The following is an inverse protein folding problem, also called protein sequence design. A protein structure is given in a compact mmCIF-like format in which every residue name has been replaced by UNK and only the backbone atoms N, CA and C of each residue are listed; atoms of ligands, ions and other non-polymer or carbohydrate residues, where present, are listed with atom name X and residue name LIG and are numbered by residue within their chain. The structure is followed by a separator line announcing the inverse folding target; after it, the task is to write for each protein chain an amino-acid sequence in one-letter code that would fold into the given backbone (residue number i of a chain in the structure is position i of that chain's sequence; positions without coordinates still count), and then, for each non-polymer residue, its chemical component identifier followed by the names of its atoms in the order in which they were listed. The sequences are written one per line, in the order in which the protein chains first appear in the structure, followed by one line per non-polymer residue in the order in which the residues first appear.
data_IF_807545903892
#
_entry.id   IF_807545903892
#
_cell.length_a   1.000
_cell.length_b   1.000
_cell.length_c   1.000
_cell.angle_alpha   90.00
_cell.angle_beta   90.00
_cell.angle_gamma   90.00
#
_symmetry.space_group_name_H-M   'P 1'
#
loop_
_entity.id
_entity.type
_entity.pdbx_description
1 polymer ?
#
# COMPACT_ATOMS: atom_id res chain seq x y z
N UNK A 1 19.53 -2.59 19.80
CA UNK A 1 18.18 -3.65 18.54
C UNK A 1 19.51 -3.25 17.32
N UNK A 2 19.09 -4.02 16.29
CA UNK A 2 19.82 -4.19 14.96
C UNK A 2 18.39 -3.46 13.98
N UNK A 3 18.86 -2.62 12.72
CA UNK A 3 17.96 -2.04 12.06
C UNK A 3 18.94 -2.46 10.57
N UNK A 4 17.70 -2.18 9.27
CA UNK A 4 18.36 -1.91 8.49
C UNK A 4 18.12 -0.73 7.42
N UNK A 5 19.12 -0.01 7.27
CA UNK A 5 19.30 1.59 7.00
C UNK A 5 19.48 1.70 6.17
N UNK A 6 19.23 3.06 5.10
CA UNK A 6 19.43 3.40 3.84
C UNK A 6 20.88 4.37 3.98
N UNK A 7 22.19 3.72 4.12
CA UNK A 7 23.29 4.49 4.47
C UNK A 7 23.25 5.55 3.34
N UNK A 8 22.94 5.09 1.93
CA UNK A 8 22.90 6.08 0.87
C UNK A 8 22.11 5.96 -0.10
N UNK A 9 21.88 6.71 -0.91
CA UNK A 9 20.28 7.06 -1.69
C UNK A 9 20.99 6.14 -3.18
N UNK A 10 21.25 5.13 -3.29
CA UNK A 10 21.77 4.59 -4.70
C UNK A 10 21.17 3.26 -5.01
N UNK A 11 19.79 3.22 -4.51
CA UNK A 11 18.87 1.98 -4.23
C UNK A 11 19.23 0.89 -3.74
N UNK A 12 19.36 -0.53 -4.25
CA UNK A 12 19.24 -1.47 -3.28
C UNK A 12 20.70 -1.49 -2.04
N UNK A 13 21.73 -1.34 -3.56
CA UNK A 13 22.93 -1.53 -2.80
C UNK A 13 23.23 -0.44 -1.58
N UNK A 14 22.40 1.32 -1.50
CA UNK A 14 22.61 1.83 -0.37
C UNK A 14 21.81 1.39 0.95
N UNK A 15 21.12 -0.18 1.36
CA UNK A 15 20.81 -0.67 2.32
C UNK A 15 22.22 -1.10 3.01
N UNK A 16 22.51 -1.05 4.11
CA UNK A 16 23.36 -1.27 5.79
C UNK A 16 22.21 -2.05 6.84
N UNK A 17 23.34 -3.05 7.84
CA UNK A 17 22.51 -3.54 8.83
C UNK A 17 23.26 -2.51 9.87
N UNK A 18 22.63 -2.05 10.61
CA UNK A 18 23.31 -0.83 11.54
C UNK A 18 22.38 -1.23 13.21
N UNK A 19 23.36 -1.44 14.01
CA UNK A 19 23.22 -1.02 15.68
C UNK A 19 22.48 0.28 16.32
N UNK A 20 21.87 0.16 16.88
CA UNK A 20 20.61 1.75 17.48
C UNK A 20 20.78 0.75 19.16
N UNK A 21 20.40 1.37 19.63
CA UNK A 21 19.53 1.91 21.00
C UNK A 21 18.21 1.70 21.40
N UNK A 22 17.99 0.46 21.61
CA UNK A 22 16.54 0.02 21.57
C UNK A 22 15.48 1.39 22.48
N UNK A 23 14.48 1.70 21.32
CA UNK A 23 13.60 3.10 21.76
C UNK A 23 13.22 2.90 23.30
N UNK A 24 13.45 4.03 23.66
CA UNK A 24 11.92 3.91 24.84
C UNK A 24 10.79 4.80 24.70
N UNK A 25 9.44 4.34 25.21
CA UNK A 25 8.56 4.89 24.50
C UNK A 25 8.10 6.22 25.85
N UNK A 26 8.20 7.15 24.47
CA UNK A 26 7.38 8.53 25.51
C UNK A 26 5.85 9.18 25.80
N UNK A 27 5.57 10.01 26.23
CA UNK A 27 3.97 10.11 26.56
C UNK A 27 3.61 10.00 25.20
N UNK A 28 2.32 9.20 25.14
CA UNK A 28 1.65 8.43 24.24
C UNK A 28 1.97 7.61 23.21
N UNK A 29 2.94 7.35 23.27
CA UNK A 29 3.94 6.31 22.50
C UNK A 29 3.88 4.90 23.20
N UNK A 30 4.68 3.83 22.34
CA UNK A 30 4.46 2.49 22.44
C UNK A 30 5.72 2.17 21.73
N UNK A 31 6.31 0.86 22.72
CA UNK A 31 7.41 0.25 21.47
C UNK A 31 6.72 -1.00 21.49
N UNK A 32 7.02 -1.63 19.87
CA UNK A 32 6.47 -2.48 19.44
C UNK A 32 7.89 -3.68 19.37
N UNK A 33 8.26 -4.76 19.61
CA UNK A 33 8.75 -5.97 19.19
C UNK A 33 8.52 -5.98 17.73
N UNK A 34 8.89 -5.47 16.89
CA UNK A 34 8.88 -5.91 15.11
C UNK A 34 8.81 -7.68 14.67
N UNK A 35 7.73 -8.26 14.57
CA UNK A 35 7.91 -9.62 13.78
C UNK A 35 7.69 -9.45 12.41
N UNK A 36 7.32 -8.67 11.66
CA UNK A 36 7.24 -8.58 10.47
C UNK A 36 7.16 -6.71 9.91
N UNK A 37 7.29 -6.76 8.92
CA UNK A 37 7.19 -4.97 8.46
C UNK A 37 7.36 -5.60 6.55
N UNK A 38 5.98 -5.31 5.89
CA UNK A 38 6.25 -5.27 4.70
C UNK A 38 6.72 -3.48 4.08
N UNK A 39 7.60 -4.12 2.98
CA UNK A 39 8.13 -2.93 2.00
C UNK A 39 7.23 -2.47 0.75
N UNK A 40 7.67 -0.85 0.75
CA UNK A 40 6.53 -0.33 -0.11
C UNK A 40 7.45 0.56 -1.53
N UNK A 41 6.85 0.56 -2.62
CA UNK A 41 7.37 1.59 -3.75
C UNK A 41 7.69 2.90 -3.06
N UNK A 42 7.22 3.14 -1.96
CA UNK A 42 7.02 4.25 -1.34
C UNK A 42 9.02 4.20 -0.58
N UNK A 43 9.35 3.54 0.16
CA UNK A 43 10.76 3.32 0.24
C UNK A 43 11.49 3.02 -0.37
N UNK A 44 11.26 2.55 -1.48
CA UNK A 44 11.93 2.44 -2.65
C UNK A 44 12.23 3.79 -3.54
N UNK A 45 11.35 4.71 -3.63
CA UNK A 45 11.38 6.07 -3.59
C UNK A 45 12.45 7.00 -3.16
N UNK A 46 12.53 6.57 -1.81
CA UNK A 46 13.21 7.20 -0.77
C UNK A 46 14.80 6.47 -0.97
N UNK A 47 15.04 5.06 -1.14
CA UNK A 47 16.37 4.54 -1.40
C UNK A 47 16.78 4.70 -2.67
N UNK A 48 16.07 4.94 -3.83
CA UNK A 48 16.51 5.53 -4.93
C UNK A 48 17.02 7.25 -5.29
N UNK A 49 16.72 7.89 -4.04
CA UNK A 49 16.80 9.15 -4.11
C UNK A 49 15.78 10.36 -4.52
N UNK A 50 14.29 9.14 -5.02
CA UNK A 50 13.58 10.01 -6.02
C UNK A 50 12.46 10.51 -4.60
N UNK A 51 12.60 11.03 -3.81
CA UNK A 51 11.80 11.48 -2.57
C UNK A 51 12.47 12.46 -1.86
N UNK A 52 11.82 13.73 -2.08
CA UNK A 52 12.10 15.13 -0.84
C UNK A 52 11.76 15.03 0.63
N UNK A 53 11.42 13.86 0.59
CA UNK A 53 11.21 13.14 2.18
C UNK A 53 12.59 12.89 3.10
N UNK A 54 13.60 12.82 2.87
CA UNK A 54 14.91 11.70 3.15
C UNK A 54 16.16 12.69 2.35
N UNK A 55 16.83 13.03 2.66
CA UNK A 55 17.98 14.18 2.48
C UNK A 55 19.51 12.83 2.63
N UNK A 56 20.44 13.41 1.87
CA UNK A 56 21.73 12.93 2.81
C UNK A 56 22.16 13.03 3.88
N UNK A 57 21.57 14.61 4.70
CA UNK A 57 21.74 14.45 6.28
C UNK A 57 20.60 13.70 7.40
N UNK A 58 19.90 13.01 6.49
CA UNK A 58 19.04 12.34 7.51
C UNK A 58 19.58 10.91 7.72
N UNK A 59 20.99 10.48 6.69
CA UNK A 59 21.14 9.09 6.73
C UNK A 59 22.25 9.10 7.90
N UNK A 60 22.22 7.55 8.27
CA UNK A 60 21.69 6.66 8.15
C UNK A 60 20.54 6.65 8.32
N UNK A 61 19.19 6.59 7.30
CA UNK A 61 17.41 6.56 7.91
C UNK A 61 17.29 5.03 7.96
N UNK A 62 16.11 4.84 8.74
CA UNK A 62 15.79 3.81 8.92
C UNK A 62 13.83 3.85 8.46
N UNK A 63 13.69 3.31 7.34
CA UNK A 63 12.43 3.15 6.56
C UNK A 63 11.49 2.00 6.93
N UNK A 64 10.71 1.88 6.19
CA UNK A 64 9.62 0.49 6.83
C UNK A 64 8.43 1.06 7.57
N UNK A 65 6.83 1.43 6.72
CA UNK A 65 5.73 1.86 7.12
C UNK A 65 4.83 0.62 7.94
N UNK A 66 5.07 -0.59 7.16
CA UNK A 66 3.93 -1.41 7.44
C UNK A 66 4.49 -2.48 8.79
N UNK A 67 3.98 -2.25 9.95
CA UNK A 67 4.68 -2.97 11.10
C UNK A 67 3.63 -3.99 11.43
N UNK A 68 4.01 -4.98 12.16
CA UNK A 68 2.91 -5.78 12.63
C UNK A 68 4.04 -6.31 13.55
N UNK A 69 3.47 -6.75 15.04
CA UNK A 69 3.77 -7.37 15.87
C UNK A 69 3.64 -7.04 17.36
N UNK A 70 4.33 -7.16 18.79
CA UNK A 70 3.99 -7.56 19.23
C UNK A 70 4.48 -6.22 20.56
N UNK A 71 3.56 -5.81 21.37
CA UNK A 71 3.72 -3.98 22.29
C UNK A 71 4.56 -5.03 22.94
N UNK A 72 6.04 -3.85 23.24
CA UNK A 72 6.75 -4.39 24.35
C UNK A 72 6.43 -3.46 25.41
N UNK A 73 6.83 -2.08 25.62
CA UNK A 73 6.41 -0.82 26.32
C UNK A 73 5.73 -0.22 25.97
N UNK A 74 4.67 0.51 26.55
CA UNK A 74 3.97 1.69 26.75
C UNK A 74 4.29 3.48 27.38
N UNK A 75 4.06 4.22 26.79
CA UNK A 75 4.61 4.87 27.57
C UNK A 75 3.61 5.79 28.52
N UNK A 76 3.51 7.03 29.02
CA UNK A 76 2.93 7.68 29.98
C UNK A 76 1.25 8.15 29.64
N UNK A 77 0.18 7.85 29.61
CA UNK A 77 -0.89 8.19 29.28
C UNK A 77 -1.71 7.11 28.34
N UNK A 78 -0.60 5.71 27.80
CA UNK A 78 -1.33 4.97 26.98
C UNK A 78 -2.83 4.77 27.36
N UNK A 79 -3.74 3.87 26.81
CA UNK A 79 -4.78 3.53 27.66
C UNK A 79 -5.21 2.29 26.31
N UNK A 80 -4.70 2.95 25.21
CA UNK A 80 -5.07 1.88 23.86
C UNK A 80 -4.70 0.50 23.93
N UNK A 81 -3.39 0.35 24.14
CA UNK A 81 -2.83 -0.95 24.02
C UNK A 81 -2.05 -1.03 25.29
N UNK A 82 -1.42 -2.70 25.56
CA UNK A 82 -0.76 -3.04 26.72
C UNK A 82 0.19 -4.15 25.97
N UNK A 83 1.37 -3.98 27.19
CA UNK A 83 2.84 -4.77 26.58
C UNK A 83 2.01 -6.15 26.71
N UNK A 84 2.65 -6.90 25.77
CA UNK A 84 1.86 -8.32 25.26
C UNK A 84 0.51 -8.10 24.16
N UNK A 85 0.01 -7.08 23.94
CA UNK A 85 -1.15 -7.26 22.74
C UNK A 85 -0.18 -7.37 21.50
N UNK A 86 -1.10 -7.77 20.47
CA UNK A 86 -0.48 -7.97 18.94
C UNK A 86 -1.08 -6.75 18.76
N UNK A 87 -0.32 -6.23 17.19
CA UNK A 87 -0.84 -4.87 16.83
C UNK A 87 0.27 -5.08 15.21
N UNK A 88 -1.09 -4.17 14.46
CA UNK A 88 -0.67 -3.78 13.05
C UNK A 88 -0.58 -2.09 13.77
N UNK A 89 0.51 -1.63 12.45
CA UNK A 89 0.25 0.14 13.03
C UNK A 89 -0.42 0.44 11.58
N UNK A 90 -1.30 1.65 11.53
CA UNK A 90 -1.62 2.74 10.79
C UNK A 90 -0.51 3.69 10.56
N UNK A 91 0.41 3.94 9.59
CA UNK A 91 1.46 4.55 9.42
C UNK A 91 1.34 5.91 9.35
N UNK A 92 -0.24 6.45 9.18
CA UNK A 92 -0.58 7.57 8.92
C UNK A 92 0.18 8.18 10.10
N UNK A 93 0.79 9.42 9.88
CA UNK A 93 1.15 10.52 10.88
C UNK A 93 -0.03 11.72 10.54
N UNK A 94 -0.60 12.21 11.87
CA UNK A 94 -1.62 13.24 11.28
C UNK A 94 -1.93 14.30 13.14
N UNK A 95 -2.16 15.51 12.70
CA UNK A 95 -2.25 16.29 13.72
C UNK A 95 -3.13 15.95 14.86
N UNK A 96 -4.28 15.39 14.87
CA UNK A 96 -5.13 15.34 15.60
C UNK A 96 -6.02 16.36 16.03
N UNK A 97 -6.13 17.08 15.13
CA UNK A 97 -6.69 18.51 15.80
C UNK A 97 -7.11 19.56 14.68
N UNK A 98 -6.84 19.16 13.37
CA UNK A 98 -7.25 20.06 12.11
C UNK A 98 -8.78 19.08 11.94
N UNK A 99 -9.26 19.83 11.31
CA UNK A 99 -11.01 19.43 10.39
C UNK A 99 -10.94 18.15 10.36
N UNK A 100 -9.98 17.47 9.58
CA UNK A 100 -10.05 15.94 9.06
C UNK A 100 -9.81 14.91 10.07
N UNK A 101 -8.65 15.37 11.17
CA UNK A 101 -8.47 14.32 12.18
C UNK A 101 -9.61 14.45 12.85
N UNK A 102 -10.83 15.18 13.06
CA UNK A 102 -11.27 15.74 13.87
C UNK A 102 -12.60 14.82 13.65
N UNK A 103 -13.66 15.22 12.03
CA UNK A 103 -14.39 14.47 11.87
C UNK A 103 -14.34 13.68 10.09
N UNK A 104 -13.00 13.11 10.01
CA UNK A 104 -12.71 12.38 9.10
C UNK A 104 -12.67 12.62 7.76
N UNK A 105 -12.29 12.67 6.84
CA UNK A 105 -11.47 11.17 6.58
C UNK A 105 -10.36 12.00 7.01
N UNK A 106 -9.19 11.10 7.90
CA UNK A 106 -7.57 11.64 8.55
C UNK A 106 -6.37 11.57 7.70
N UNK A 107 -6.74 10.69 6.60
CA UNK A 107 -5.72 10.82 5.41
C UNK A 107 -6.08 12.30 4.71
N UNK A 108 -7.09 13.06 4.69
CA UNK A 108 -6.79 14.23 4.43
C UNK A 108 -6.06 15.73 5.15
N UNK A 109 -5.54 15.56 6.04
CA UNK A 109 -5.23 16.11 7.16
C UNK A 109 -4.07 16.80 6.58
N UNK A 110 -3.83 18.05 6.57
CA UNK A 110 -3.17 19.38 6.04
C UNK A 110 -1.54 19.38 6.84
N UNK A 111 -0.98 18.18 7.61
CA UNK A 111 -0.15 18.06 8.35
C UNK A 111 -0.05 16.42 8.23
N UNK A 112 -0.44 15.76 7.25
CA UNK A 112 -0.38 14.52 7.11
C UNK A 112 1.11 13.93 6.42
N UNK A 113 1.37 13.49 7.23
CA UNK A 113 3.00 12.64 6.78
C UNK A 113 3.02 11.09 7.27
N UNK A 114 4.11 10.57 7.28
CA UNK A 114 3.98 8.69 7.11
C UNK A 114 4.86 8.07 8.47
N UNK A 115 5.10 7.40 9.08
CA UNK A 115 5.43 6.76 9.87
C UNK A 115 6.68 5.98 9.26
N UNK A 116 7.96 6.48 9.59
CA UNK A 116 9.17 5.73 9.65
C UNK A 116 9.52 4.48 10.42
N UNK A 117 10.68 3.73 10.68
CA UNK A 117 11.38 3.02 11.53
C UNK A 117 11.03 1.75 11.62
N UNK A 118 10.07 1.34 10.88
CA UNK A 118 9.91 -0.41 10.89
C UNK A 118 10.70 -1.36 10.28
N UNK A 119 11.73 -1.05 9.55
CA UNK A 119 12.80 -2.00 9.25
C UNK A 119 13.95 -2.45 10.23
N UNK A 120 13.58 -2.48 11.24
CA UNK A 120 14.51 -3.03 12.70
C UNK A 120 13.88 -3.88 13.94
N UNK A 121 14.45 -4.59 14.60
CA UNK A 121 13.65 -5.39 15.76
C UNK A 121 12.46 -4.32 16.19
N UNK A 122 13.15 -3.69 16.68
CA UNK A 122 12.05 -2.49 17.37
C UNK A 122 11.73 -1.49 16.82
N UNK A 123 10.00 -0.77 16.95
CA UNK A 123 9.87 0.26 16.36
C UNK A 123 8.93 1.14 17.36
N UNK A 124 9.48 2.41 17.69
CA UNK A 124 8.75 3.59 18.68
C UNK A 124 7.59 4.18 17.51
N UNK A 125 6.29 3.94 18.32
CA UNK A 125 5.14 4.23 17.43
C UNK A 125 4.43 5.29 18.08
N UNK A 126 3.83 6.33 17.68
CA UNK A 126 2.18 6.45 18.28
C UNK A 126 1.22 5.68 18.79
N UNK A 127 0.93 5.45 20.34
CA UNK A 127 0.16 3.98 20.74
C UNK A 127 -1.69 4.15 19.57
N UNK A 128 -2.43 5.69 19.85
CA UNK A 128 -3.37 6.29 18.93
C UNK A 128 -3.08 5.69 17.45
N UNK A 129 -1.89 4.90 16.61
CA UNK A 129 -2.13 4.40 15.92
C UNK A 129 -1.69 3.05 15.20
N UNK A 130 -2.05 1.74 16.62
CA UNK A 130 -1.86 0.74 16.30
C UNK A 130 -3.29 0.07 16.52
N UNK A 131 -3.44 -1.14 15.97
CA UNK A 131 -4.82 -1.70 15.48
C UNK A 131 -4.37 -2.70 16.23
N UNK A 132 -5.25 -3.03 17.07
CA UNK A 132 -5.02 -4.91 17.91
C UNK A 132 -5.25 -5.63 16.67
N UNK A 133 -4.48 -6.71 16.79
CA UNK A 133 -4.93 -8.19 16.24
C UNK A 133 -5.53 -9.34 16.65
N UNK A 134 -6.67 -9.85 16.27
CA UNK A 134 -6.87 -11.10 16.51
C UNK A 134 -5.97 -12.29 16.95
N UNK A 135 -6.98 -13.10 17.98
CA UNK A 135 -5.40 -14.48 17.72
C UNK A 135 -5.99 -15.05 16.62
N UNK A 136 -4.88 -15.52 16.07
CA UNK A 136 -4.74 -16.59 15.06
C UNK A 136 -4.59 -15.56 13.46
N UNK A 137 -4.82 -13.84 13.56
CA UNK A 137 -4.18 -13.31 12.73
C UNK A 137 -2.53 -13.23 12.11
N UNK A 138 -1.89 -13.95 10.72
CA UNK A 138 -0.66 -14.04 10.80
C UNK A 138 -0.08 -13.33 10.92
N UNK A 139 1.34 -12.39 11.52
CA UNK A 139 2.01 -11.25 11.81
C UNK A 139 2.70 -10.73 9.99
N UNK A 140 3.14 -11.87 9.45
CA UNK A 140 4.07 -11.27 7.80
C UNK A 140 2.08 -11.10 7.12
N UNK A 141 1.13 -11.55 7.22
CA UNK A 141 -0.49 -11.03 6.49
C UNK A 141 -0.75 -9.84 7.29
N UNK A 142 -0.82 -9.38 8.64
CA UNK A 142 -1.04 -8.40 8.83
C UNK A 142 -0.23 -7.45 8.74
N UNK A 143 1.12 -6.99 8.73
CA UNK A 143 2.19 -6.30 7.53
C UNK A 143 1.76 -5.97 6.57
N UNK A 144 1.18 -6.85 5.68
CA UNK A 144 1.07 -6.47 4.36
C UNK A 144 -0.46 -5.41 4.25
N UNK A 145 -1.20 -5.22 5.22
CA UNK A 145 -2.20 -4.64 5.01
C UNK A 145 -2.15 -3.14 4.76
N UNK A 146 -1.16 -2.48 5.89
CA UNK A 146 -1.75 -0.91 6.32
C UNK A 146 -1.21 -0.31 4.46
N UNK A 147 -0.42 -0.06 4.17
CA UNK A 147 0.26 0.89 2.84
C UNK A 147 -0.88 -0.34 1.13
N UNK A 148 -0.78 -1.43 1.34
CA UNK A 148 -1.24 -1.11 0.10
C UNK A 148 -2.69 -2.22 -0.34
N UNK A 149 -2.95 -2.68 1.07
CA UNK A 149 -4.18 -3.21 0.96
C UNK A 149 -5.37 -1.88 1.41
N UNK A 150 -4.97 -0.92 2.38
CA UNK A 150 -5.87 -0.42 2.75
C UNK A 150 -6.16 1.36 1.13
N UNK A 151 -5.12 1.24 0.98
CA UNK A 151 -5.03 1.98 -0.13
C UNK A 151 -6.03 1.78 -1.44
N UNK A 152 -5.94 0.32 -2.19
CA UNK A 152 -6.89 -0.52 -2.78
C UNK A 152 -8.54 -0.25 -2.19
N UNK A 153 -8.46 -0.64 -0.95
CA UNK A 153 -10.01 -0.53 -0.43
C UNK A 153 -10.40 1.12 -0.57
N UNK A 154 -9.23 1.80 0.19
CA UNK A 154 -9.84 3.30 0.04
C UNK A 154 -9.97 3.73 -1.29
N UNK A 155 -9.25 3.54 -2.65
CA UNK A 155 -9.20 3.76 -3.91
C UNK A 155 -10.72 3.35 -4.50
N UNK A 156 -11.13 2.01 -3.96
CA UNK A 156 -12.31 1.34 -4.12
C UNK A 156 -13.59 1.92 -3.77
N UNK A 157 -13.34 2.51 -1.92
CA UNK A 157 -14.65 3.52 -1.52
C UNK A 157 -14.81 4.29 -2.85
N UNK A 158 -14.01 5.02 -2.90
CA UNK A 158 -13.40 6.59 -3.07
C UNK A 158 -14.57 6.82 -4.81
N UNK A 159 -14.10 5.19 -5.63
CA UNK A 159 -14.92 5.17 -6.70
C UNK A 159 -16.62 4.56 -6.73
N UNK A 160 -16.66 3.91 -5.76
CA UNK A 160 -18.07 3.78 -5.34
C UNK A 160 -18.16 2.54 -5.95
N UNK A 161 -16.75 1.64 -6.07
CA UNK A 161 -17.24 0.11 -6.89
C UNK A 161 -17.89 -0.78 -5.62
N UNK A 162 -19.21 -1.56 -6.62
CA UNK A 162 -19.68 -2.38 -6.23
C UNK A 162 -20.00 -3.89 -6.63
N UNK A 163 -20.69 -4.64 -6.40
CA UNK A 163 -21.47 -5.94 -6.65
C UNK A 163 -21.92 -5.39 -8.66
N UNK A 164 -20.77 -6.45 -9.32
CA UNK A 164 -21.17 -6.54 -10.82
C UNK A 164 -21.00 -5.45 -11.57
N UNK A 165 -20.21 -4.31 -10.78
CA UNK A 165 -18.96 -3.39 -11.69
C UNK A 165 -18.18 -3.65 -11.94
N UNK A 166 -17.20 -3.48 -13.70
CA UNK A 166 -16.23 -4.29 -14.12
C UNK A 166 -14.98 -2.73 -13.37
N UNK A 167 -14.10 -3.17 -12.85
CA UNK A 167 -12.65 -2.53 -12.11
C UNK A 167 -11.70 -2.78 -12.60
N UNK A 168 -11.17 -1.63 -13.55
CA UNK A 168 -9.60 -1.49 -14.28
C UNK A 168 -9.26 -1.72 -13.75
N UNK A 169 -7.92 -2.84 -13.27
CA UNK A 169 -6.75 -2.44 -12.40
C UNK A 169 -5.10 -2.39 -13.21
N UNK A 170 -5.19 -1.60 -13.77
CA UNK A 170 -3.33 -1.74 -14.66
C UNK A 170 -2.10 -1.72 -13.51
N UNK A 171 -1.64 -2.92 -13.82
CA UNK A 171 -0.07 -3.36 -13.25
C UNK A 171 -0.72 -3.98 -11.77
N UNK A 172 -1.37 -5.26 -12.33
CA UNK A 172 -2.35 -5.80 -11.44
C UNK A 172 -1.21 -6.87 -10.28
N UNK A 173 0.01 -6.97 -10.30
CA UNK A 173 0.82 -7.92 -10.14
C UNK A 173 1.41 -7.10 -8.37
N UNK A 174 1.78 -5.91 -8.72
CA UNK A 174 2.28 -5.15 -7.52
C UNK A 174 1.32 -5.59 -6.27
N UNK A 175 2.11 -5.18 -4.90
CA UNK A 175 0.80 -4.91 -3.90
C UNK A 175 -0.21 -3.81 -3.70
N UNK A 176 -0.28 -3.08 -4.48
CA UNK A 176 -1.92 -2.03 -4.73
C UNK A 176 -2.82 -2.77 -5.57
N UNK A 177 -1.79 -3.55 -6.46
CA UNK A 177 -2.89 -4.17 -7.67
C UNK A 177 -3.74 -5.72 -7.33
N UNK A 178 -2.57 -6.11 -6.62
CA UNK A 178 -3.47 -7.76 -6.02
C UNK A 178 -4.25 -7.12 -5.22
N UNK A 179 -4.33 -6.34 -4.06
CA UNK A 179 -5.05 -6.05 -3.21
C UNK A 179 -6.22 -5.81 -3.56
N UNK A 180 -6.19 -4.84 -5.01
CA UNK A 180 -7.48 -4.07 -5.45
C UNK A 180 -8.09 -5.14 -6.34
N UNK A 181 -7.48 -6.04 -6.80
CA UNK A 181 -8.17 -7.46 -7.71
C UNK A 181 -8.84 -8.38 -6.53
N UNK A 182 -8.18 -8.38 -5.23
CA UNK A 182 -8.92 -9.22 -3.99
C UNK A 182 -10.47 -8.85 -3.50
N UNK A 183 -10.15 -7.64 -3.47
CA UNK A 183 -10.73 -6.45 -2.74
C UNK A 183 -11.76 -6.18 -3.56
N UNK A 184 -11.69 -6.09 -4.71
CA UNK A 184 -12.87 -6.60 -5.98
C UNK A 184 -13.73 -7.13 -6.71
N UNK A 185 -12.92 -8.53 -6.05
CA UNK A 185 -13.66 -9.96 -5.59
C UNK A 185 -14.45 -9.82 -5.05
N UNK A 186 -14.42 -9.74 -3.76
CA UNK A 186 -14.97 -9.49 -2.29
C UNK A 186 -15.99 -9.30 -2.18
N UNK A 187 -15.84 -8.01 -3.13
CA UNK A 187 -17.29 -6.86 -3.23
C UNK A 187 -18.35 -7.18 -4.46
N UNK A 188 -17.76 -8.49 -4.49
CA UNK A 188 -18.38 -8.96 -6.06
C UNK A 188 -18.64 -7.93 -7.73
N UNK A 189 -17.63 -7.18 -7.52
CA UNK A 189 -17.27 -6.51 -8.47
C UNK A 189 -16.22 -7.65 -9.55
N UNK A 190 -16.27 -7.50 -10.91
CA UNK A 190 -15.61 -7.99 -11.74
C UNK A 190 -14.47 -7.19 -11.81
N UNK A 191 -13.13 -8.02 -11.95
CA UNK A 191 -11.83 -7.17 -12.41
C UNK A 191 -11.21 -7.36 -13.70
N UNK A 192 -10.40 -6.58 -14.54
CA UNK A 192 -9.66 -6.70 -15.59
C UNK A 192 -8.73 -5.84 -15.21
N UNK A 193 -7.07 -6.56 -15.67
CA UNK A 193 -5.95 -5.96 -15.20
C UNK A 193 -4.96 -6.42 -16.27
N UNK A 194 -3.81 -5.21 -15.93
CA UNK A 194 -2.51 -6.02 -17.07
C UNK A 194 -1.28 -6.49 -16.35
N UNK A 195 -0.68 -7.17 -17.12
CA UNK A 195 0.67 -7.23 -16.42
C UNK A 195 1.56 -7.58 -17.88
N UNK A 196 3.22 -7.43 -17.93
CA UNK A 196 4.12 -8.19 -18.62
C UNK A 196 4.32 -9.47 -18.82
N UNK A 197 3.50 -9.68 -17.95
CA UNK A 197 3.90 -11.62 -17.42
C UNK A 197 3.33 -12.37 -17.29
N UNK A 198 2.85 -13.35 -18.08
CA UNK A 198 1.37 -14.32 -18.02
C UNK A 198 1.69 -15.52 -16.76
N UNK A 199 2.67 -15.80 -16.90
CA UNK A 199 2.87 -16.58 -15.58
C UNK A 199 2.04 -15.54 -14.13
N UNK A 200 2.11 -14.33 -14.33
CA UNK A 200 2.52 -13.61 -13.01
C UNK A 200 0.46 -13.30 -13.17
N UNK A 201 0.14 -13.24 -14.21
CA UNK A 201 -1.03 -13.01 -14.25
C UNK A 201 -2.28 -14.42 -14.30
N UNK A 202 -1.46 -15.50 -14.68
CA UNK A 202 -1.74 -17.18 -14.01
C UNK A 202 -2.15 -16.92 -12.35
N UNK A 203 -1.08 -16.69 -11.61
CA UNK A 203 -1.27 -15.87 -10.29
C UNK A 203 -2.24 -15.42 -9.88
N UNK A 204 -2.42 -14.17 -10.55
CA UNK A 204 -3.63 -12.93 -10.04
C UNK A 204 -4.91 -13.75 -10.71
N UNK A 205 -5.07 -14.15 -11.90
CA UNK A 205 -6.42 -14.95 -11.99
C UNK A 205 -7.02 -15.71 -10.71
N UNK A 206 -5.75 -16.50 -10.18
CA UNK A 206 -6.18 -17.54 -9.03
C UNK A 206 -6.37 -17.07 -7.73
N UNK A 207 -6.60 -15.90 -8.00
CA UNK A 207 -6.95 -14.36 -6.79
C UNK A 207 -7.82 -13.65 -6.77
N UNK A 208 -8.73 -14.13 -8.48
CA UNK A 208 -9.80 -13.02 -8.62
C UNK A 208 -9.71 -12.26 -9.46
N UNK A 209 -8.69 -12.53 -10.52
CA UNK A 209 -8.57 -11.19 -11.57
C UNK A 209 -10.05 -12.10 -12.70
N UNK A 210 -10.64 -11.58 -12.99
CA UNK A 210 -11.55 -11.80 -14.14
C UNK A 210 -10.92 -12.43 -15.60
N UNK A 211 -10.18 -10.73 -16.03
CA UNK A 211 -9.74 -10.56 -17.37
C UNK A 211 -8.39 -10.17 -17.42
N UNK A 212 -8.20 -11.37 -17.54
CA UNK A 212 -5.98 -10.83 -17.60
C UNK A 212 -5.67 -10.30 -18.96
N UNK A 213 -5.07 -9.04 -18.85
CA UNK A 213 -4.00 -8.77 -20.15
C UNK A 213 -2.90 -8.37 -20.12
N UNK A 214 -2.05 -9.10 -21.07
CA UNK A 214 -1.03 -9.36 -20.87
C UNK A 214 -0.02 -8.52 -22.22
N UNK A 215 -0.20 -6.94 -21.77
CA UNK A 215 0.26 -5.87 -22.25
C UNK A 215 0.99 -5.00 -21.20
N UNK A 216 2.18 -4.03 -21.96
CA UNK A 216 2.26 -2.79 -21.78
C UNK A 216 1.90 -1.85 -22.67
N UNK A 217 1.39 -2.15 -24.01
CA UNK A 217 1.19 -1.04 -24.76
C UNK A 217 0.11 -0.25 -24.70
N UNK A 218 -0.15 0.61 -24.52
CA UNK A 218 -1.75 1.43 -24.55
C UNK A 218 -2.42 0.93 -24.91
N UNK A 219 -2.39 1.12 -26.37
CA UNK A 219 -3.71 0.56 -27.42
C UNK A 219 -3.62 -0.70 -27.40
N UNK A 220 -3.19 -1.37 -27.00
CA UNK A 220 -3.71 -3.16 -27.10
C UNK A 220 -4.49 -3.31 -25.64
N UNK A 221 -4.37 -2.71 -24.52
CA UNK A 221 -4.63 -2.41 -23.33
C UNK A 221 -5.47 -2.24 -23.31
N UNK A 222 -5.98 -0.55 -24.36
CA UNK A 222 -7.68 -0.34 -23.88
C UNK A 222 -8.18 -1.35 -25.32
N UNK A 223 -7.78 -1.90 -26.28
CA UNK A 223 -8.56 -2.94 -27.26
C UNK A 223 -9.31 -4.23 -25.94
N UNK A 224 -7.95 -4.60 -25.82
CA UNK A 224 -8.16 -5.84 -24.54
C UNK A 224 -9.04 -5.57 -23.42
N UNK A 225 -9.25 -4.73 -22.91
CA UNK A 225 -10.09 -4.56 -21.66
C UNK A 225 -11.34 -4.43 -22.53
N UNK A 226 -11.49 -3.00 -23.14
CA UNK A 226 -13.06 -3.04 -23.77
C UNK A 226 -13.32 -4.19 -24.26
N UNK A 227 -12.70 -5.45 -24.30
CA UNK A 227 -13.57 -6.60 -25.17
C UNK A 227 -14.53 -7.01 -23.85
N UNK A 228 -13.84 -6.69 -22.36
CA UNK A 228 -14.48 -7.36 -20.85
C UNK A 228 -15.73 -6.31 -20.73
N UNK A 229 -15.72 -5.23 -21.71
CA UNK A 229 -17.66 -5.08 -21.25
C UNK A 229 -17.19 -3.43 -21.15
N UNK A 230 -17.91 -2.59 -20.55
CA UNK A 230 -17.84 -0.96 -20.36
C UNK A 230 -17.26 -1.00 -18.41
N UNK A 231 -16.21 -0.19 -18.93
CA UNK A 231 -15.17 -0.36 -17.37
C UNK A 231 -15.72 0.50 -16.30
N UNK A 232 -16.55 0.28 -15.45
CA UNK A 232 -17.26 1.35 -14.28
C UNK A 232 -16.44 1.99 -13.45
N UNK A 233 -15.00 1.52 -12.92
CA UNK A 233 -14.26 1.79 -12.06
C UNK A 233 -12.79 1.98 -12.37
N UNK A 234 -11.67 2.42 -12.55
CA UNK A 234 -10.02 2.27 -12.64
C UNK A 234 -9.16 2.84 -11.30
N UNK A 235 -8.40 1.72 -10.62
CA UNK A 235 -7.53 1.81 -9.77
C UNK A 235 -6.64 2.02 -10.11
N UNK A 236 -5.94 3.37 -10.70
CA UNK A 236 -4.57 3.21 -11.45
C UNK A 236 -3.60 4.48 -10.10
N UNK A 237 -2.78 3.23 -9.82
CA UNK A 237 -2.04 3.48 -9.16
C UNK A 237 -0.09 3.32 -9.50
N UNK A 238 -0.22 3.38 -10.59
CA UNK A 238 0.85 3.43 -11.35
C UNK A 238 0.88 5.21 -11.84
N UNK A 239 -0.10 6.27 -12.47
CA UNK A 239 0.38 7.28 -12.65
C UNK A 239 -0.11 7.44 -14.01
N UNK A 240 1.20 8.57 -14.82
CA UNK A 240 1.69 8.40 -16.14
C UNK A 240 0.20 8.48 -17.02
N UNK A 241 0.57 7.46 -18.26
CA UNK A 241 0.12 7.23 -19.29
C UNK A 241 -1.10 6.45 -18.79
N UNK A 242 -0.68 5.25 -17.84
CA UNK A 242 -2.17 5.11 -17.63
C UNK A 242 -3.20 5.65 -16.91
N UNK A 243 -3.11 7.55 -16.58
CA UNK A 243 -4.07 7.42 -16.66
C UNK A 243 -4.66 8.18 -17.35
N UNK A 244 -4.58 8.54 -18.84
CA UNK A 244 -5.37 9.00 -20.02
C UNK A 244 -5.76 7.08 -20.57
N UNK A 245 -5.26 6.06 -20.65
CA UNK A 245 -5.94 4.56 -20.49
C UNK A 245 -6.39 4.59 -19.86
N UNK A 246 -6.91 4.37 -18.47
CA UNK A 246 -7.83 4.50 -18.00
C UNK A 246 -9.06 5.52 -18.16
N UNK A 247 -8.79 6.68 -18.69
CA UNK A 247 -10.12 7.60 -18.91
C UNK A 247 -10.45 6.66 -20.57
N UNK A 248 -9.45 6.24 -20.99
CA UNK A 248 -10.06 6.19 -22.52
C UNK A 248 -11.34 4.66 -22.35
N UNK A 249 -10.50 3.64 -21.63
CA UNK A 249 -11.67 2.65 -21.57
C UNK A 249 -12.65 2.67 -20.20
N UNK A 250 -13.05 4.09 -19.60
CA UNK A 250 -13.97 4.20 -18.37
C UNK A 250 -15.37 4.52 -19.66
N UNK A 251 -16.75 3.86 -19.04
CA UNK A 251 -17.86 4.06 -19.33
C UNK A 251 -18.59 5.41 -19.62
N UNK A 252 -18.94 5.79 -19.93
CA UNK A 252 -19.29 7.31 -19.75
C UNK A 252 -20.26 7.43 -18.12
N UNK A 253 -19.81 7.79 -16.84
CA UNK A 253 -20.03 8.54 -15.71
C UNK A 253 -19.01 7.46 -15.01
N UNK A 254 -18.10 6.85 -15.82
CA UNK A 254 -17.05 5.90 -14.87
C UNK A 254 -16.67 7.31 -13.88
N UNK A 255 -15.24 6.32 -12.75
CA UNK A 255 -14.89 6.83 -12.18
C UNK A 255 -13.38 6.40 -11.94
N UNK A 256 -12.57 7.07 -11.68
CA UNK A 256 -10.72 6.93 -11.58
C UNK A 256 -10.29 7.27 -10.07
N UNK A 257 -10.01 6.78 -9.79
CA UNK A 257 -8.88 6.73 -7.96
C UNK A 257 -7.60 6.84 -8.99
N UNK A 258 -6.94 7.79 -8.13
CA UNK A 258 -5.56 8.07 -8.58
C UNK A 258 -4.40 7.86 -7.20
N UNK A 259 -3.58 7.27 -7.20
CA UNK A 259 -3.20 7.18 -5.76
C UNK A 259 -1.25 7.00 -6.29
N UNK A 260 -0.96 6.86 -7.73
CA UNK A 260 0.89 6.78 -7.30
C UNK A 260 1.26 7.32 -9.08
N UNK A 261 2.42 7.31 -9.30
CA UNK A 261 3.77 7.69 -9.94
C UNK A 261 4.79 7.06 -10.30
N UNK A 262 4.55 5.48 -10.12
CA UNK A 262 5.44 4.38 -11.11
C UNK A 262 5.91 4.98 -12.50
N UNK A 263 4.26 5.02 -12.95
CA UNK A 263 4.85 5.03 -14.40
C UNK A 263 4.35 6.77 -15.20
N UNK A 264 5.34 7.30 -13.95
CA UNK A 264 5.53 9.07 -14.59
C UNK A 264 4.38 9.65 -13.58
N UNK A 265 5.07 11.17 -12.82
CA UNK A 265 4.27 12.32 -11.79
C UNK A 265 3.34 13.02 -12.91
N UNK A 266 3.24 13.05 -14.43
CA UNK A 266 2.34 14.08 -14.92
C UNK A 266 1.74 12.74 -16.09
N UNK A 267 0.47 13.20 -16.56
CA UNK A 267 -0.47 13.15 -17.50
C UNK A 267 -0.96 14.15 -18.61
N UNK A 268 -1.15 13.44 -19.70
CA UNK A 268 -2.18 14.98 -20.30
C UNK A 268 -3.74 14.07 -20.32
N UNK A 269 -4.41 14.65 -20.40
CA UNK A 269 -5.88 14.29 -20.47
C UNK A 269 -6.78 15.32 -21.70
N UNK A 270 -7.87 13.99 -22.34
CA UNK A 270 -8.56 14.77 -23.46
C UNK A 270 -9.67 15.22 -22.46
N UNK A 271 -9.41 16.56 -22.28
CA UNK A 271 -10.51 17.76 -21.57
C UNK A 271 -12.41 17.20 -21.89
N UNK A 272 -12.34 17.22 -23.60
CA UNK A 272 -13.70 17.09 -23.86
C UNK A 272 -14.07 15.68 -23.86
N UNK A 273 -13.31 14.57 -23.62
CA UNK A 273 -13.84 13.05 -23.54
C UNK A 273 -14.02 13.18 -21.85
N UNK A 274 -13.07 14.04 -20.96
CA UNK A 274 -13.70 13.72 -19.93
C UNK A 274 -15.24 14.25 -19.26
N UNK A 275 -15.46 15.15 -19.79
CA UNK A 275 -16.88 16.38 -19.68
C UNK A 275 -17.45 16.02 -20.27
N UNK A 276 -17.63 15.41 -21.94
CA UNK A 276 -18.56 15.09 -22.28
C UNK A 276 -18.91 13.10 -21.85
N UNK A 277 -18.17 12.67 -21.64
CA UNK A 277 -18.41 11.50 -20.95
C UNK A 277 -18.76 11.80 -19.47
N UNK A 278 -19.16 12.50 -19.14
CA UNK A 278 -18.90 12.77 -17.39
C UNK A 278 -18.43 11.70 -16.63
N UNK A 279 -16.77 11.35 -16.71
CA UNK A 279 -15.99 11.09 -16.39
C UNK A 279 -15.65 11.57 -14.89
N UNK A 280 -14.90 10.84 -14.14
CA UNK A 280 -14.07 11.22 -12.71
C UNK A 280 -12.82 11.06 -12.24
N UNK A 281 -12.26 12.04 -12.11
CA UNK A 281 -10.92 11.52 -11.75
C UNK A 281 -10.57 12.14 -10.19
N UNK A 282 -10.43 11.26 -9.39
CA UNK A 282 -10.14 11.51 -7.81
C UNK A 282 -9.18 10.99 -7.22
N UNK A 283 -8.81 11.99 -6.76
CA UNK A 283 -6.87 11.90 -6.08
C UNK A 283 -7.11 10.97 -4.62
N UNK A 284 -6.50 10.33 -4.76
CA UNK A 284 -6.56 9.05 -3.46
C UNK A 284 -5.29 8.95 -2.51
N UNK A 285 -4.84 8.72 -1.28
CA UNK A 285 -3.76 8.87 -0.77
C UNK A 285 -3.72 8.04 0.29
N UNK A 286 -3.44 6.68 0.68
CA UNK A 286 -3.68 5.75 1.44
C UNK A 286 -5.14 5.45 1.97
N UNK A 287 -5.40 5.37 3.29
CA UNK A 287 -6.82 5.29 3.72
C UNK A 287 -6.83 5.65 5.06
N UNK A 288 -7.57 5.30 5.87
CA UNK A 288 -8.52 5.70 7.01
C UNK A 288 -8.13 4.49 8.04
N UNK A 289 -7.33 4.71 9.29
CA UNK A 289 -7.32 4.03 10.22
C UNK A 289 -8.35 2.62 10.22
N UNK A 290 -9.54 3.68 10.35
CA UNK A 290 -10.98 2.59 10.43
C UNK A 290 -11.34 1.92 9.01
N UNK A 291 -10.33 1.95 7.75
CA UNK A 291 -10.14 0.66 6.91
C UNK A 291 -9.49 0.26 7.52
N UNK A 292 -7.83 0.10 8.22
CA UNK A 292 -7.44 -0.40 7.83
C UNK A 292 -7.67 -1.66 9.30
N UNK A 293 -8.53 -1.02 10.42
CA UNK A 293 -9.31 -1.78 10.78
C UNK A 293 -10.49 -2.86 10.64
N UNK A 294 -10.80 -2.47 9.29
CA UNK A 294 -12.25 -3.36 8.90
C UNK A 294 -11.31 -4.55 8.19
N UNK A 295 -10.10 -3.89 7.09
CA UNK A 295 -9.10 -5.27 6.61
C UNK A 295 -8.66 -6.20 7.80
N UNK A 296 -8.19 -5.87 8.72
CA UNK A 296 -8.15 -6.58 9.52
C UNK A 296 -9.02 -7.30 10.21
N UNK A 297 -9.95 -7.38 10.44
CA UNK A 297 -11.82 -7.91 10.28
C UNK A 297 -11.73 -8.83 9.61
N UNK A 298 -11.87 -8.92 7.90
CA UNK A 298 -11.90 -9.71 6.65
C UNK A 298 -10.83 -10.49 6.81
N UNK A 299 -9.53 -9.99 7.15
CA UNK A 299 -8.39 -10.97 7.44
C UNK A 299 -8.98 -12.39 8.55
N UNK A 300 -9.10 -11.85 10.13
CA UNK A 300 -9.61 -12.40 10.95
C UNK A 300 -10.85 -13.63 11.01
N UNK A 301 -11.93 -13.09 10.07
CA UNK A 301 -13.13 -13.91 9.16
C UNK A 301 -12.25 -14.90 8.43
N UNK A 302 -11.51 -14.43 7.57
CA UNK A 302 -10.86 -15.58 6.58
C UNK A 302 -11.74 -15.22 5.16
N UNK A 303 -11.92 -13.94 5.11
CA UNK A 303 -12.51 -13.54 3.55
C UNK A 303 -11.86 -12.85 2.98
N UNK A 304 -10.56 -12.67 3.63
CA UNK A 304 -8.85 -11.69 2.69
C UNK A 304 -8.04 -12.88 3.71
N UNK A 305 -7.02 -12.96 2.53
CA UNK A 305 -5.73 -13.85 2.55
C UNK A 305 -4.60 -12.74 1.88
N UNK A 306 -4.11 -12.00 2.65
CA UNK A 306 -2.81 -11.18 1.76
C UNK A 306 -2.42 -12.20 0.84
N UNK A 307 -1.67 -11.03 -0.34
CA UNK A 307 -0.91 -12.50 -1.08
C UNK A 307 0.55 -11.75 -0.75
N UNK A 308 0.86 -12.54 -0.58
CA UNK A 308 2.56 -12.16 0.09
C UNK A 308 3.35 -13.28 -0.58
N UNK A 309 4.24 -12.23 -2.17
CA UNK A 309 5.17 -12.72 -2.54
C UNK A 309 6.64 -13.16 -2.04
N UNK A 310 7.17 -12.77 -1.30
CA UNK A 310 8.28 -13.35 -0.41
C UNK A 310 8.40 -12.76 0.72
N UNK A 311 9.33 -13.57 1.68
CA UNK A 311 9.47 -13.31 3.26
C UNK A 311 11.00 -13.07 2.84
N UNK A 312 11.79 -11.91 3.39
CA UNK A 312 12.98 -11.87 3.83
C UNK A 312 13.31 -11.85 5.06
N UNK A 313 15.06 -12.31 5.89
CA UNK A 313 15.22 -11.35 7.07
C UNK A 313 15.83 -10.40 7.21
N UNK A 314 15.99 -9.18 8.06
CA UNK A 314 16.19 -8.12 7.83
C UNK A 314 17.84 -8.09 7.41
N UNK A 315 18.71 -9.18 7.19
CA UNK A 315 19.90 -9.03 6.78
C UNK A 315 19.78 -9.00 5.12
N UNK A 316 18.00 -9.28 5.15
CA UNK A 316 18.32 -9.49 3.12
C UNK A 316 17.27 -8.36 2.84
N UNK A 317 17.42 -6.94 3.68
CA UNK A 317 16.66 -6.54 2.86
C UNK A 317 17.30 -5.69 1.83
N UNK A 318 18.27 -5.60 1.67
CA UNK A 318 18.68 -5.06 -0.18
C UNK A 318 18.27 -5.50 -1.08
N UNK A 319 18.18 -7.48 -1.14
CA UNK A 319 17.67 -8.29 -1.82
C UNK A 319 16.03 -8.12 -2.16
N UNK A 320 15.36 -7.81 -0.82
CA UNK A 320 14.13 -7.44 -0.90
C UNK A 320 13.54 -6.26 -1.82
N UNK A 321 14.21 -4.95 -1.36
CA UNK A 321 14.42 -4.15 -2.17
C UNK A 321 15.01 -4.21 -4.03
N UNK A 322 15.98 -5.46 -4.11
CA UNK A 322 16.37 -5.52 -5.74
C UNK A 322 15.42 -6.11 -6.11
N UNK A 323 14.58 -6.79 -5.70
CA UNK A 323 13.29 -8.20 -6.09
C UNK A 323 12.19 -7.14 -5.89
N UNK A 324 11.86 -6.20 -5.57
CA UNK A 324 10.96 -4.68 -5.70
C UNK A 324 11.29 -3.96 -7.21
N UNK A 325 12.84 -3.70 -7.00
CA UNK A 325 12.85 -2.64 -8.56
C UNK A 325 13.14 -3.40 -9.32
N UNK A 326 13.26 -5.05 -9.40
CA UNK A 326 13.21 -5.99 -10.82
C UNK A 326 11.88 -5.85 -10.98
N UNK A 327 10.65 -6.05 -10.18
CA UNK A 327 9.55 -6.19 -10.59
C UNK A 327 9.28 -7.57 -10.33
N UNK A 328 9.92 -8.76 -9.57
CA UNK A 328 9.93 -9.92 -10.05
C UNK A 328 8.56 -10.58 -9.28
N UNK A 329 8.35 -10.32 -8.21
CA UNK A 329 7.55 -10.64 -7.46
C UNK A 329 5.93 -10.30 -7.75
N UNK A 330 5.24 -11.35 -7.13
CA UNK A 330 3.43 -10.80 -7.19
C UNK A 330 2.84 -10.81 -5.91
N UNK A 331 2.43 -9.92 -5.49
CA UNK A 331 2.03 -9.23 -4.11
C UNK A 331 2.92 -8.43 -3.26
N UNK A 332 2.80 -8.99 -1.61
CA UNK A 332 3.76 -7.81 -1.36
C UNK A 332 4.86 -9.25 -0.81
N UNK A 333 5.50 -8.06 -0.27
CA UNK A 333 7.21 -8.65 -0.15
C UNK A 333 7.29 -8.15 1.29
N UNK A 334 8.16 -8.93 2.29
CA UNK A 334 7.74 -8.45 3.90
C UNK A 334 9.10 -8.94 4.41
N UNK A 335 9.47 -8.20 5.54
CA UNK A 335 10.83 -8.49 6.03
C UNK A 335 10.27 -8.94 7.61
N UNK A 336 11.29 -10.15 7.90
CA UNK A 336 10.90 -10.44 9.55
C UNK A 336 12.33 -9.93 10.11
N UNK A 337 12.50 -9.41 11.02
CA UNK A 337 13.74 -9.31 12.10
C UNK A 337 13.79 -10.30 12.41
#
# INVERSE_FOLDING_TARGET
MRAAAFSELTGPDGVSLVNRPTPEPGRGEAVVSVEACAINRHDLWILEGDSAMVDTDDLPFVSGLDVAGTVDAVGEGVTAVEPGDRVVLCPNETCGTCRYCREGPENLCANFSLYHGGLAESARVRADRLVALPDGVDMVEAAALPTAYMTAFHMLRRVDAGPGDLVFVPGVTGGVGVAGVQLADALGAHTAGTSSSRAKLDRVESLGLDHAVESTDPDEIRAAVSEGGPVDAVLNHLGGEYTQVGLDVLRRGGRMAVCGRTAGGTSEIDIPDLFLGHKRVIGSTMGTQGDLERLVGLVADGALSPEIGETYSLEETDAAFAAMQDRDSVGKLVVTP
#
